data_IF_828545629344
#
_entry.id   IF_828545629344
#
_cell.length_a   1.000
_cell.length_b   1.000
_cell.length_c   1.000
_cell.angle_alpha   90.00
_cell.angle_beta   90.00
_cell.angle_gamma   90.00
#
_symmetry.space_group_name_H-M   'P 1'
#
loop_
_entity.id
_entity.type
_entity.pdbx_description
1 polymer ?
#
# COMPACT_ATOMS: atom_id res chain seq x y z
N UNK A 1 6.39 10.01 28.00
CA UNK A 1 5.11 9.10 27.48
C UNK A 1 4.48 8.66 26.31
N UNK A 2 4.03 10.07 26.08
CA UNK A 2 3.64 10.03 24.87
C UNK A 2 4.04 9.88 23.55
N UNK A 3 5.18 9.91 23.48
CA UNK A 3 5.83 10.10 22.16
C UNK A 3 6.29 8.21 21.91
N UNK A 4 6.25 7.38 23.34
CA UNK A 4 6.27 6.21 23.16
C UNK A 4 5.36 5.90 22.49
N UNK A 5 4.38 5.81 22.83
CA UNK A 5 2.71 4.93 22.70
C UNK A 5 2.74 5.29 20.86
N UNK A 6 3.19 6.44 20.75
CA UNK A 6 2.84 6.71 19.15
C UNK A 6 3.48 6.04 18.50
N UNK A 7 5.05 5.74 18.86
CA UNK A 7 5.82 5.34 18.15
C UNK A 7 5.49 3.69 17.41
N UNK A 8 5.11 3.22 18.81
CA UNK A 8 4.56 1.66 19.34
C UNK A 8 3.69 1.65 18.36
N UNK A 9 2.61 2.68 18.27
CA UNK A 9 1.43 2.00 17.38
C UNK A 9 1.71 2.24 15.81
N UNK A 10 2.33 3.49 15.43
CA UNK A 10 3.27 3.33 14.43
C UNK A 10 3.74 2.35 13.69
N UNK A 11 4.67 1.62 14.28
CA UNK A 11 5.00 0.55 14.29
C UNK A 11 4.78 -0.92 14.05
N UNK A 12 3.26 -1.18 15.51
CA UNK A 12 2.46 -1.72 14.64
C UNK A 12 1.92 -1.89 13.46
N UNK A 13 1.46 -0.86 13.30
CA UNK A 13 0.50 -0.64 12.09
C UNK A 13 1.86 -1.31 10.62
N UNK A 14 2.76 -0.64 10.59
CA UNK A 14 3.99 -0.45 9.43
C UNK A 14 4.54 -2.47 9.61
N UNK A 15 4.74 -2.97 10.62
CA UNK A 15 4.90 -4.45 10.93
C UNK A 15 3.43 -5.16 10.08
N UNK A 16 2.05 -4.96 10.51
CA UNK A 16 1.27 -5.29 10.37
C UNK A 16 0.48 -5.02 8.81
N UNK A 17 0.70 -4.24 8.09
CA UNK A 17 0.48 -4.21 6.62
C UNK A 17 2.09 -3.91 5.67
N UNK A 18 2.93 -4.61 6.13
CA UNK A 18 4.17 -4.89 5.41
C UNK A 18 4.66 -4.65 4.20
N UNK A 19 3.87 -5.70 3.40
CA UNK A 19 3.68 -5.86 1.94
C UNK A 19 3.05 -4.41 1.58
N UNK A 20 2.28 -4.14 1.97
CA UNK A 20 1.27 -3.14 1.36
C UNK A 20 2.31 -1.90 1.63
N UNK A 21 3.12 -1.42 2.71
CA UNK A 21 3.90 -0.88 2.39
C UNK A 21 5.44 -0.42 1.63
N UNK A 22 5.78 -1.77 1.37
CA UNK A 22 6.42 -2.09 0.50
C UNK A 22 6.43 -2.07 -0.91
N UNK A 23 4.74 -1.89 -1.68
CA UNK A 23 4.26 -1.80 -2.47
C UNK A 23 4.34 -0.21 -2.89
N UNK A 24 3.96 0.76 -1.85
CA UNK A 24 4.23 2.16 -1.99
C UNK A 24 5.16 2.53 -1.63
N UNK A 25 6.23 2.05 -0.86
CA UNK A 25 7.44 2.25 -0.95
C UNK A 25 9.05 1.93 -2.06
N UNK A 26 8.61 0.66 -2.62
CA UNK A 26 9.34 0.26 -3.66
C UNK A 26 9.16 0.31 -5.58
N UNK A 27 7.45 0.20 -5.19
CA UNK A 27 7.58 -0.02 -6.50
C UNK A 27 6.49 1.62 -6.99
N UNK A 28 5.67 2.25 -6.16
CA UNK A 28 4.94 3.40 -6.31
C UNK A 28 5.70 4.44 -5.88
N UNK A 29 7.12 4.61 -5.73
CA UNK A 29 7.59 5.46 -5.16
C UNK A 29 8.54 6.37 -6.31
N UNK A 30 9.70 7.40 -6.27
CA UNK A 30 10.17 7.91 -7.64
C UNK A 30 10.67 6.82 -8.47
N UNK A 31 10.61 6.84 -9.66
CA UNK A 31 11.01 6.45 -10.57
C UNK A 31 9.96 5.20 -10.88
N UNK A 32 8.93 5.41 -10.94
CA UNK A 32 7.80 3.88 -10.59
C UNK A 32 7.61 3.35 -12.47
N UNK A 33 7.97 4.49 -13.41
CA UNK A 33 7.93 4.21 -14.40
C UNK A 33 8.57 3.31 -14.96
N UNK A 34 9.39 2.81 -14.16
CA UNK A 34 10.80 1.57 -14.16
C UNK A 34 10.34 0.39 -14.38
N UNK A 35 8.73 0.24 -13.72
CA UNK A 35 8.07 -0.86 -13.17
C UNK A 35 6.77 -0.62 -14.22
N UNK A 36 6.06 0.28 -14.67
CA UNK A 36 5.25 0.72 -15.55
C UNK A 36 4.61 1.78 -15.34
N UNK A 37 3.23 2.22 -16.36
CA UNK A 37 3.07 3.41 -16.51
C UNK A 37 1.53 3.05 -15.47
N UNK A 38 0.85 2.20 -15.61
CA UNK A 38 -0.55 2.04 -14.62
C UNK A 38 -0.11 1.30 -13.56
N UNK A 39 -1.04 1.48 -12.35
CA UNK A 39 -1.20 0.58 -11.17
C UNK A 39 -1.36 -0.98 -11.16
N UNK A 40 -2.04 -1.53 -12.40
CA UNK A 40 -1.81 -2.91 -13.28
C UNK A 40 -0.75 -3.46 -13.58
N UNK A 41 -0.08 -2.39 -14.14
CA UNK A 41 1.55 -2.98 -14.81
C UNK A 41 2.26 -3.03 -13.37
N UNK A 42 2.50 -1.86 -13.03
CA UNK A 42 3.26 -2.02 -11.25
C UNK A 42 3.04 -3.25 -10.86
N UNK A 43 1.12 -3.69 -10.28
CA UNK A 43 1.56 -5.05 -9.26
C UNK A 43 1.73 -6.24 -10.17
N UNK A 44 2.00 -6.12 -11.51
CA UNK A 44 2.31 -7.25 -11.89
C UNK A 44 3.25 -7.31 -11.72
N UNK A 45 4.53 -6.40 -11.92
CA UNK A 45 5.50 -6.08 -12.01
C UNK A 45 6.52 -6.67 -10.07
N UNK A 46 5.16 -5.91 -9.39
CA UNK A 46 5.70 -7.04 -7.95
C UNK A 46 5.26 -7.89 -7.78
N UNK A 47 4.12 -8.77 -8.35
CA UNK A 47 4.16 -10.38 -8.43
C UNK A 47 4.75 -11.01 -9.37
N UNK A 48 5.79 -10.69 -10.42
CA UNK A 48 7.06 -11.53 -10.74
C UNK A 48 7.88 -11.41 -9.68
N UNK A 49 8.21 -10.30 -9.15
CA UNK A 49 9.37 -10.55 -8.32
C UNK A 49 8.96 -11.32 -6.98
N UNK A 50 7.53 -10.81 -6.57
CA UNK A 50 7.34 -11.71 -5.47
C UNK A 50 6.43 -13.12 -5.10
N UNK A 51 6.68 -13.76 -6.21
CA UNK A 51 5.71 -15.11 -6.25
C UNK A 51 5.10 -15.78 -5.34
N UNK A 52 5.70 -16.06 -4.46
CA UNK A 52 5.48 -16.89 -3.17
C UNK A 52 4.62 -16.30 -2.12
N UNK A 53 4.75 -14.66 -2.37
CA UNK A 53 4.26 -13.53 -1.08
C UNK A 53 3.26 -12.90 -1.64
N UNK A 54 2.58 -12.68 -2.47
CA UNK A 54 1.40 -11.79 -3.15
C UNK A 54 0.42 -12.15 -2.39
N UNK A 55 -0.10 -13.34 -1.93
CA UNK A 55 -0.94 -13.56 -0.93
C UNK A 55 -1.34 -13.07 0.17
N UNK A 56 0.05 -12.53 0.68
CA UNK A 56 0.23 -11.63 1.93
C UNK A 56 -0.42 -10.36 1.68
N UNK A 57 0.45 -9.38 0.38
CA UNK A 57 -0.06 -8.46 0.01
C UNK A 57 -2.10 -8.32 -0.05
N UNK A 58 -2.47 -9.10 -0.84
CA UNK A 58 -4.06 -9.59 -1.24
C UNK A 58 -4.27 -9.32 0.17
N UNK A 59 -4.08 -10.51 1.83
CA UNK A 59 -5.02 -10.47 2.34
C UNK A 59 -4.48 -9.03 3.34
N UNK A 60 -3.47 -8.01 3.72
CA UNK A 60 -3.57 -6.83 4.09
C UNK A 60 -4.22 -5.94 3.27
N UNK A 61 -4.52 -6.19 1.88
CA UNK A 61 -5.56 -5.48 1.02
C UNK A 61 -6.71 -5.49 1.65
N UNK A 62 -7.20 -6.75 1.61
CA UNK A 62 -8.30 -6.92 1.93
C UNK A 62 -9.10 -6.48 3.67
N UNK A 63 -7.83 -6.74 4.34
CA UNK A 63 -8.24 -6.14 5.41
C UNK A 63 -8.56 -4.62 5.52
N UNK A 64 -7.31 -3.88 4.89
CA UNK A 64 -7.35 -2.56 4.59
C UNK A 64 -8.37 -2.16 4.36
N UNK A 65 -9.54 -2.39 2.90
CA UNK A 65 -10.54 -2.23 2.99
C UNK A 65 -11.48 -2.45 3.39
N UNK A 66 -11.92 -3.31 4.64
CA UNK A 66 -12.66 -3.14 5.96
C UNK A 66 -13.17 -2.04 6.51
N UNK A 67 -11.99 -1.08 6.55
CA UNK A 67 -11.85 0.14 7.52
C UNK A 67 -12.74 1.46 7.00
N UNK A 68 -13.01 1.88 7.91
CA UNK A 68 -13.99 3.21 7.08
C UNK A 68 -12.66 4.39 6.47
N UNK A 69 -13.47 5.10 5.77
CA UNK A 69 -11.97 6.15 4.82
C UNK A 69 -11.51 6.77 5.35
N UNK A 70 -11.69 7.51 6.81
CA UNK A 70 -10.91 8.67 7.65
C UNK A 70 -9.86 7.34 7.95
N UNK A 71 -9.98 6.10 8.64
CA UNK A 71 -9.09 5.27 9.45
C UNK A 71 -8.61 4.61 8.32
N UNK A 72 -8.87 4.76 6.91
CA UNK A 72 -7.91 3.89 5.74
C UNK A 72 -7.38 4.97 5.38
N UNK A 73 -7.58 6.13 4.93
CA UNK A 73 -6.78 7.69 4.86
C UNK A 73 -5.65 7.33 5.92
N UNK A 74 -5.73 7.25 7.38
CA UNK A 74 -4.48 7.76 8.52
C UNK A 74 -3.91 6.90 8.45
N UNK A 75 -3.88 5.59 7.69
CA UNK A 75 -3.36 3.67 7.64
C UNK A 75 -2.27 3.74 6.09
N UNK A 76 -3.01 4.40 5.47
CA UNK A 76 -2.25 4.61 3.91
C UNK A 76 -1.30 5.69 4.07
N UNK A 77 -1.52 6.93 4.53
CA UNK A 77 -0.61 7.82 4.62
C UNK A 77 0.80 7.24 5.58
N UNK A 78 0.61 6.87 6.95
CA UNK A 78 1.45 6.17 7.54
C UNK A 78 2.70 5.42 7.00
N UNK A 79 1.89 4.59 5.91
CA UNK A 79 2.36 3.53 4.90
C UNK A 79 2.68 4.12 3.89
N UNK A 80 2.44 5.12 3.53
CA UNK A 80 3.34 5.53 1.97
C UNK A 80 4.18 6.58 2.68
N UNK A 81 4.72 7.02 3.81
CA UNK A 81 5.54 7.84 4.47
C UNK A 81 5.76 8.95 3.58
N UNK A 82 4.70 9.81 3.28
CA UNK A 82 4.95 10.62 2.49
C UNK A 82 5.46 10.34 0.69
N UNK A 83 5.78 9.38 0.37
CA UNK A 83 6.26 8.68 -0.93
C UNK A 83 5.20 8.48 -1.74
N UNK A 84 4.51 8.69 -1.80
CA UNK A 84 2.91 8.30 -3.00
C UNK A 84 1.86 8.75 -2.05
N UNK A 85 0.69 10.06 -2.98
CA UNK A 85 -0.22 9.79 -2.72
C UNK A 85 -1.41 9.77 -4.19
N UNK A 86 -2.42 8.96 -3.95
CA UNK A 86 -3.33 7.98 -5.14
C UNK A 86 -4.02 9.28 -5.49
N UNK A 87 -4.04 10.64 -5.10
CA UNK A 87 -4.79 11.81 -5.98
C UNK A 87 -3.84 11.94 -7.61
N UNK A 88 -2.18 11.82 -7.26
CA UNK A 88 -2.32 11.86 -8.53
C UNK A 88 -1.60 10.88 -9.62
N UNK A 89 -2.96 9.64 -9.14
CA UNK A 89 -3.07 8.74 -9.81
C UNK A 89 -4.77 8.93 -10.23
N UNK A 90 -5.17 10.33 -9.67
CA UNK A 90 -6.83 9.74 -10.40
C UNK A 90 -8.00 8.94 -9.01
N UNK A 91 -6.90 8.89 -8.11
CA UNK A 91 -7.61 7.58 -7.12
C UNK A 91 -7.72 8.05 -5.70
N UNK A 92 -8.61 7.53 -4.93
CA UNK A 92 -9.00 7.90 -3.60
C UNK A 92 -7.91 6.68 -3.00
N UNK A 93 -7.37 6.35 -1.63
CA UNK A 93 -6.92 5.35 -1.34
C UNK A 93 -7.47 3.98 -1.37
N UNK A 94 -9.03 4.43 -1.10
CA UNK A 94 -9.64 2.82 -1.56
C UNK A 94 -9.59 2.28 -2.92
N UNK A 95 -10.30 3.21 -3.62
CA UNK A 95 -10.41 3.02 -5.01
C UNK A 95 -9.26 2.56 -6.01
N UNK A 96 -7.62 2.63 -5.20
CA UNK A 96 -6.05 2.68 -5.15
C UNK A 96 -6.28 1.17 -5.08
N UNK A 97 -6.47 0.83 -3.93
CA UNK A 97 -6.61 -0.61 -3.46
C UNK A 97 -7.10 -1.62 -3.89
N UNK A 98 -8.46 -1.01 -4.51
CA UNK A 98 -9.25 -1.97 -5.16
C UNK A 98 -9.03 -2.60 -6.71
N UNK A 99 -8.05 -1.16 -7.19
CA UNK A 99 -7.24 -2.02 -8.12
C UNK A 99 -6.30 -2.48 -8.21
N UNK A 100 -5.42 -2.12 -6.81
CA UNK A 100 -4.59 -3.33 -6.62
C UNK A 100 -4.84 -4.28 -6.54
N UNK A 101 -6.29 -4.75 -5.69
CA UNK A 101 -6.50 -6.21 -4.98
C UNK A 101 -7.10 -6.92 -6.81
N UNK A 102 -7.49 -6.11 -7.72
CA UNK A 102 -7.78 -6.79 -9.21
C UNK A 102 -6.93 -7.15 -9.93
N UNK A 103 -5.90 -6.25 -9.46
CA UNK A 103 -4.47 -6.72 -10.36
C UNK A 103 -3.53 -7.64 -9.85
N UNK A 104 -4.10 -8.33 -8.44
CA UNK A 104 -3.50 -9.32 -7.93
C UNK A 104 -4.10 -10.76 -8.14
N UNK A 105 -5.37 -11.12 -9.12
CA UNK A 105 -5.94 -12.12 -9.53
C UNK A 105 -5.52 -13.34 -10.36
#
# INVERSE_FOLDING_TARGET
MKSFIKALHVWRIKRRYAFTGILLQAYFFDDFDIYGDTVEEIVASYRECYKDNYNLLRAEVEELLLLPDSELAERMALLAENQFDPELWGETWRSFLLRVLAALE
#
